data_IF_829320405150
#
_entry.id   IF_829320405150
#
_cell.length_a   1.000
_cell.length_b   1.000
_cell.length_c   1.000
_cell.angle_alpha   90.00
_cell.angle_beta   90.00
_cell.angle_gamma   90.00
#
_symmetry.space_group_name_H-M   'P 1'
#
loop_
_entity.id
_entity.type
_entity.pdbx_description
1 polymer ?
#
# COMPACT_ATOMS: atom_id res chain seq x y z
N UNK A 1 -6.72 -51.10 -19.54
CA UNK A 1 -7.16 -49.90 -19.12
C UNK A 1 -6.35 -49.82 -17.62
N UNK A 2 -5.56 -49.61 -17.47
CA UNK A 2 -4.73 -48.73 -15.99
C UNK A 2 -5.78 -47.84 -15.33
N UNK A 3 -6.56 -47.89 -14.27
CA UNK A 3 -7.07 -46.50 -14.09
C UNK A 3 -5.95 -45.41 -13.18
N UNK A 4 -5.58 -44.72 -13.99
CA UNK A 4 -4.64 -43.32 -13.23
C UNK A 4 -4.88 -43.00 -11.67
N UNK A 5 -4.70 -43.63 -10.99
CA UNK A 5 -5.06 -43.11 -9.26
C UNK A 5 -4.35 -41.51 -9.37
N UNK A 6 -5.36 -40.86 -8.95
CA UNK A 6 -5.16 -39.44 -8.63
C UNK A 6 -4.37 -39.14 -7.55
N UNK A 7 -3.20 -38.83 -7.67
CA UNK A 7 -2.47 -38.38 -6.63
C UNK A 7 -3.31 -37.62 -5.72
N UNK A 8 -3.91 -37.78 -4.35
CA UNK A 8 -4.20 -36.74 -3.95
C UNK A 8 -2.80 -36.03 -3.21
N UNK A 9 -3.20 -34.85 -3.55
CA UNK A 9 -1.83 -33.75 -3.00
C UNK A 9 -1.94 -34.62 -1.34
N UNK A 10 -0.57 -34.77 -1.08
CA UNK A 10 -0.54 -34.88 0.27
C UNK A 10 -0.37 -33.41 0.85
N UNK A 11 -1.24 -33.97 2.00
CA UNK A 11 -1.43 -32.60 3.38
C UNK A 11 -0.58 -32.29 3.70
N UNK A 12 0.75 -31.35 3.59
CA UNK A 12 1.64 -31.06 4.55
C UNK A 12 0.88 -30.32 5.93
N UNK A 13 0.94 -30.63 6.75
CA UNK A 13 0.55 -30.53 8.14
C UNK A 13 2.13 -29.88 8.59
N UNK A 14 1.73 -27.73 8.61
CA UNK A 14 2.86 -27.34 8.93
C UNK A 14 2.60 -27.08 10.18
N UNK A 15 3.93 -27.52 10.89
CA UNK A 15 4.12 -27.22 12.14
C UNK A 15 4.10 -25.76 12.66
N UNK A 16 3.61 -25.54 13.65
CA UNK A 16 3.03 -23.85 14.60
C UNK A 16 4.36 -22.97 14.15
N UNK A 17 5.56 -23.73 14.72
CA UNK A 17 6.80 -22.93 14.77
C UNK A 17 7.00 -22.21 13.10
N UNK A 18 7.15 -23.60 12.69
CA UNK A 18 7.51 -22.85 11.07
C UNK A 18 6.81 -22.12 10.49
N UNK A 19 5.41 -21.56 10.80
CA UNK A 19 4.39 -20.96 9.98
C UNK A 19 4.73 -19.45 10.86
N UNK A 20 4.94 -19.60 12.01
CA UNK A 20 5.56 -18.26 12.93
C UNK A 20 7.07 -17.91 11.90
N UNK A 21 7.99 -18.68 11.64
CA UNK A 21 8.89 -18.41 11.10
C UNK A 21 9.02 -18.12 9.90
N UNK A 22 7.98 -18.67 8.47
CA UNK A 22 7.99 -18.22 7.47
C UNK A 22 7.10 -16.81 7.44
N UNK A 23 6.40 -16.78 8.27
CA UNK A 23 5.60 -15.29 8.75
C UNK A 23 6.65 -13.98 8.95
N UNK A 24 7.48 -14.24 9.68
CA UNK A 24 8.34 -13.71 10.12
C UNK A 24 9.30 -13.31 9.33
N UNK A 25 9.87 -14.25 8.12
CA UNK A 25 10.68 -13.91 6.98
C UNK A 25 9.95 -13.37 6.24
N UNK A 26 8.93 -13.67 6.09
CA UNK A 26 7.71 -12.76 4.64
C UNK A 26 7.97 -11.21 5.31
N UNK A 27 7.45 -11.06 6.49
CA UNK A 27 7.16 -9.56 7.33
C UNK A 27 8.49 -9.16 7.13
N UNK A 28 9.61 -9.66 7.22
CA UNK A 28 11.06 -8.83 7.23
C UNK A 28 11.21 -8.21 5.82
N UNK A 29 10.80 -9.24 4.89
CA UNK A 29 11.04 -8.70 3.58
C UNK A 29 10.66 -7.81 3.22
N UNK A 30 8.91 -7.17 3.54
CA UNK A 30 8.29 -6.46 3.40
C UNK A 30 8.71 -5.10 3.94
N UNK A 31 9.78 -5.55 5.55
CA UNK A 31 10.39 -4.09 5.83
C UNK A 31 11.87 -3.64 5.62
N UNK A 32 12.37 -4.54 5.20
CA UNK A 32 13.55 -4.43 4.27
C UNK A 32 13.69 -3.71 3.02
N UNK A 33 12.84 -4.10 2.29
CA UNK A 33 12.67 -3.79 0.91
C UNK A 33 12.22 -1.91 0.87
N UNK A 34 12.13 -1.71 2.23
CA UNK A 34 11.47 -0.37 2.90
C UNK A 34 12.49 0.59 3.30
N UNK A 35 13.66 -0.53 3.35
CA UNK A 35 14.88 0.52 3.56
C UNK A 35 15.00 1.26 2.66
N UNK A 36 15.78 1.25 1.37
CA UNK A 36 15.66 2.19 0.34
C UNK A 36 14.93 3.32 0.48
N UNK A 37 14.11 3.48 0.58
CA UNK A 37 13.21 4.61 0.58
C UNK A 37 13.24 5.79 1.86
N UNK A 38 13.72 5.00 3.02
CA UNK A 38 14.25 5.41 4.23
C UNK A 38 15.49 6.62 4.17
N UNK A 39 16.16 5.38 3.13
CA UNK A 39 17.26 6.11 2.86
C UNK A 39 17.65 7.46 1.89
N UNK A 40 16.94 7.27 0.96
CA UNK A 40 17.12 8.42 0.08
C UNK A 40 16.25 9.71 0.73
N UNK A 41 15.31 9.15 1.72
CA UNK A 41 14.48 10.51 2.25
C UNK A 41 15.44 11.25 3.12
N UNK A 42 16.25 10.27 4.32
CA UNK A 42 17.24 10.84 5.06
C UNK A 42 18.39 11.60 4.35
N UNK A 43 18.68 11.06 3.65
CA UNK A 43 20.16 11.59 2.26
C UNK A 43 20.24 12.08 1.67
N UNK A 44 18.36 12.82 1.18
CA UNK A 44 18.15 13.91 -0.09
C UNK A 44 19.30 15.29 -0.13
N UNK A 45 19.80 15.91 0.97
CA UNK A 45 20.97 16.58 0.49
C UNK A 45 22.06 15.83 -0.28
N UNK A 46 22.56 15.24 0.50
CA UNK A 46 23.89 14.75 0.36
C UNK A 46 23.88 14.19 -0.98
N UNK A 47 22.81 13.15 -1.02
CA UNK A 47 22.43 12.63 -2.81
C UNK A 47 22.48 13.87 -3.91
N UNK A 48 21.64 14.21 -3.82
CA UNK A 48 21.34 16.12 -4.74
C UNK A 48 23.15 16.46 -4.87
N UNK A 49 24.00 17.07 -3.74
CA UNK A 49 25.44 17.11 -3.72
C UNK A 49 26.14 16.37 -4.83
N UNK A 50 26.06 15.37 -4.13
CA UNK A 50 27.08 13.94 -4.85
C UNK A 50 27.02 13.47 -6.30
N UNK A 51 25.37 13.64 -6.98
CA UNK A 51 24.80 13.49 -8.15
C UNK A 51 24.91 14.55 -8.98
N UNK A 52 24.95 15.58 -8.34
CA UNK A 52 24.74 16.86 -8.80
C UNK A 52 23.68 17.06 -9.51
N UNK A 53 22.45 16.73 -8.63
CA UNK A 53 20.90 16.57 -8.96
C UNK A 53 20.09 18.12 -8.34
N UNK A 54 19.07 18.09 -9.45
CA UNK A 54 18.30 19.12 -8.72
C UNK A 54 17.16 18.66 -8.30
N UNK A 55 16.01 19.38 -7.38
CA UNK A 55 14.77 19.08 -6.88
C UNK A 55 14.03 18.04 -7.97
N UNK A 56 13.84 18.42 -9.09
CA UNK A 56 13.06 17.73 -10.20
C UNK A 56 13.22 16.19 -10.49
N UNK A 57 15.05 16.09 -11.00
CA UNK A 57 15.66 14.59 -11.08
C UNK A 57 15.65 14.22 -9.88
N UNK A 58 15.91 14.45 -8.66
CA UNK A 58 15.97 13.87 -7.28
C UNK A 58 14.33 12.83 -7.13
N UNK A 59 13.45 13.86 -7.47
CA UNK A 59 11.98 13.17 -7.59
C UNK A 59 12.21 12.50 -9.00
N UNK A 60 12.44 12.11 -9.92
CA UNK A 60 12.29 10.91 -10.69
C UNK A 60 13.10 9.86 -10.43
N UNK A 61 13.58 9.42 -8.38
CA UNK A 61 14.03 8.39 -8.15
C UNK A 61 12.29 7.85 -7.81
N UNK A 62 11.81 8.57 -7.20
CA UNK A 62 10.06 8.14 -7.14
C UNK A 62 9.61 7.68 -8.27
N UNK A 63 9.52 8.87 -9.35
CA UNK A 63 8.62 7.78 -10.29
C UNK A 63 9.21 6.90 -11.23
N UNK A 64 10.80 6.27 -11.14
CA UNK A 64 11.03 5.61 -12.10
C UNK A 64 10.86 4.31 -10.85
N UNK A 65 10.82 4.22 -9.16
CA UNK A 65 10.69 3.30 -8.86
C UNK A 65 8.91 3.01 -8.92
N UNK A 66 7.92 3.86 -9.08
CA UNK A 66 6.50 3.56 -9.01
C UNK A 66 6.29 2.89 -10.77
N UNK A 67 7.26 3.56 -11.78
CA UNK A 67 7.31 2.79 -13.35
C UNK A 67 7.59 1.29 -12.75
N UNK A 68 8.71 1.36 -12.43
CA UNK A 68 9.00 -0.67 -12.07
C UNK A 68 7.78 -1.40 -11.58
N UNK A 69 7.37 -0.78 -10.46
CA UNK A 69 6.26 -1.67 -9.56
C UNK A 69 4.72 -1.87 -10.76
N UNK A 70 5.08 -0.51 -11.15
CA UNK A 70 3.54 -1.13 -12.37
C UNK A 70 3.84 -2.28 -13.44
N UNK A 71 4.79 -1.61 -14.10
CA UNK A 71 5.22 -2.81 -15.13
C UNK A 71 5.35 -4.70 -14.03
N UNK A 72 6.13 -4.54 -13.07
CA UNK A 72 5.91 -5.65 -12.41
C UNK A 72 4.76 -6.07 -12.33
N UNK A 73 3.96 -5.60 -11.52
CA UNK A 73 2.18 -5.62 -11.36
C UNK A 73 1.89 -6.22 -12.22
N UNK A 74 1.68 -5.83 -13.61
CA UNK A 74 1.36 -6.36 -14.68
C UNK A 74 1.98 -7.52 -15.32
N UNK A 75 3.01 -7.66 -15.26
CA UNK A 75 4.00 -8.59 -15.82
C UNK A 75 3.46 -9.88 -14.95
N UNK A 76 3.74 -10.29 -13.51
CA UNK A 76 3.28 -11.20 -12.45
C UNK A 76 1.90 -11.40 -12.46
N UNK A 77 1.08 -10.53 -12.79
CA UNK A 77 -0.27 -10.59 -12.74
C UNK A 77 -0.68 -11.88 -13.58
N UNK A 78 -0.08 -11.87 -15.04
CA UNK A 78 -0.19 -12.32 -15.96
C UNK A 78 0.61 -13.84 -15.80
N UNK A 79 1.91 -13.83 -14.99
CA UNK A 79 2.91 -14.80 -14.86
C UNK A 79 2.91 -15.56 -13.71
N UNK A 80 1.94 -15.43 -13.02
CA UNK A 80 1.75 -15.81 -11.33
C UNK A 80 0.80 -17.23 -11.26
N UNK A 81 0.26 -17.79 -12.72
CA UNK A 81 -0.09 -19.10 -12.86
C UNK A 81 1.13 -19.90 -13.01
N UNK A 82 1.76 -19.71 -14.16
CA UNK A 82 3.06 -20.10 -14.97
C UNK A 82 4.18 -20.43 -14.13
N UNK A 83 4.73 -19.78 -12.92
CA UNK A 83 5.27 -19.42 -12.35
C UNK A 83 6.16 -19.82 -11.09
N UNK A 84 6.67 -20.85 -10.46
CA UNK A 84 6.70 -21.43 -9.08
C UNK A 84 6.74 -20.06 -8.33
N UNK A 85 6.03 -19.98 -7.59
CA UNK A 85 5.73 -18.78 -6.33
C UNK A 85 7.40 -18.72 -6.16
N UNK A 86 7.68 -19.70 -5.26
CA UNK A 86 9.17 -20.01 -4.74
C UNK A 86 10.17 -19.54 -5.51
N UNK A 87 10.56 -19.66 -6.80
CA UNK A 87 11.18 -19.07 -7.86
C UNK A 87 10.87 -17.97 -7.98
N UNK A 88 10.04 -17.63 -7.89
CA UNK A 88 9.56 -15.81 -8.45
C UNK A 88 10.05 -15.18 -7.10
N UNK A 89 9.45 -15.48 -6.09
CA UNK A 89 10.34 -14.36 -4.89
C UNK A 89 11.79 -14.56 -4.43
N UNK A 90 12.33 -15.99 -4.89
CA UNK A 90 13.65 -16.11 -4.06
C UNK A 90 14.53 -15.01 -5.57
N UNK A 91 14.26 -15.29 -6.76
CA UNK A 91 14.83 -14.60 -7.60
C UNK A 91 14.85 -13.01 -7.91
N UNK A 92 13.60 -12.79 -7.36
CA UNK A 92 13.24 -11.32 -7.14
C UNK A 92 13.95 -10.38 -6.05
N UNK A 93 13.90 -11.09 -5.34
CA UNK A 93 14.85 -10.82 -3.72
C UNK A 93 16.58 -10.83 -4.35
N UNK A 94 17.11 -11.71 -4.94
CA UNK A 94 18.14 -11.88 -5.43
C UNK A 94 18.56 -10.82 -6.23
N UNK A 95 17.81 -10.29 -7.64
CA UNK A 95 17.38 -9.11 -8.55
C UNK A 95 17.52 -7.82 -7.21
N UNK A 96 17.06 -7.94 -6.67
CA UNK A 96 17.01 -6.93 -5.62
C UNK A 96 18.04 -6.71 -5.44
N UNK A 97 18.44 -7.56 -4.27
CA UNK A 97 19.68 -7.23 -3.54
C UNK A 97 21.04 -6.93 -4.85
N UNK A 98 21.07 -7.32 -6.25
CA UNK A 98 21.91 -7.14 -6.48
C UNK A 98 21.76 -5.59 -7.18
N UNK A 99 20.34 -5.40 -7.63
CA UNK A 99 20.09 -3.81 -7.57
C UNK A 99 20.86 -2.85 -6.80
N UNK A 100 20.56 -3.28 -5.69
CA UNK A 100 21.08 -2.24 -4.47
C UNK A 100 22.76 -2.01 -4.23
N UNK A 101 23.31 -3.19 -4.83
CA UNK A 101 24.55 -3.04 -5.18
C UNK A 101 25.29 -2.17 -6.07
N UNK A 102 24.52 -2.09 -7.18
CA UNK A 102 24.56 -0.99 -8.18
C UNK A 102 24.73 0.30 -7.60
N UNK A 103 23.91 1.16 -6.94
CA UNK A 103 23.97 1.75 -6.20
C UNK A 103 25.58 2.25 -5.58
N UNK A 104 25.99 1.48 -5.42
CA UNK A 104 27.36 1.37 -4.34
C UNK A 104 28.43 1.43 -5.51
N UNK A 105 28.47 1.18 -6.83
CA UNK A 105 29.57 1.04 -8.08
C UNK A 105 29.35 2.33 -8.84
N UNK A 106 28.49 2.55 -9.03
CA UNK A 106 28.57 3.98 -9.87
C UNK A 106 27.99 5.46 -9.11
N UNK A 107 28.34 6.20 -9.80
CA UNK A 107 27.71 7.82 -9.63
C UNK A 107 27.08 8.69 -10.68
N UNK A 108 27.04 8.13 -11.52
CA UNK A 108 25.46 8.36 -12.49
C UNK A 108 24.25 8.36 -12.23
N UNK A 109 23.58 9.69 -12.42
CA UNK A 109 22.53 9.80 -11.66
C UNK A 109 21.19 9.03 -12.66
N UNK A 110 21.40 9.43 -14.11
CA UNK A 110 20.76 8.63 -14.85
C UNK A 110 20.42 7.10 -14.74
N UNK A 111 21.64 6.38 -14.56
CA UNK A 111 21.91 4.95 -14.22
C UNK A 111 21.45 4.73 -12.64
N UNK A 112 21.63 5.53 -11.81
CA UNK A 112 20.75 5.33 -10.35
C UNK A 112 19.24 5.31 -10.83
N UNK A 113 18.93 6.46 -11.57
CA UNK A 113 17.66 6.68 -11.54
C UNK A 113 16.92 5.13 -12.28
N UNK A 114 17.26 4.80 -13.41
CA UNK A 114 17.08 3.47 -13.66
C UNK A 114 17.17 1.74 -13.10
N UNK A 115 18.38 2.07 -12.65
CA UNK A 115 18.59 0.94 -11.32
C UNK A 115 16.87 1.46 -10.31
N UNK A 116 16.83 2.18 -10.22
CA UNK A 116 15.62 2.43 -8.87
C UNK A 116 14.54 1.71 -9.94
N UNK A 117 14.22 2.42 -10.94
CA UNK A 117 13.08 1.45 -11.47
C UNK A 117 13.31 -0.32 -11.49
N UNK A 118 14.29 -0.45 -12.07
CA UNK A 118 14.31 -2.17 -11.84
C UNK A 118 14.27 -2.59 -10.34
N UNK A 119 14.56 -1.71 -9.11
CA UNK A 119 14.22 -1.80 -8.06
C UNK A 119 12.72 -2.07 -7.62
N UNK A 120 12.19 -0.97 -8.09
CA UNK A 120 10.99 -0.60 -8.17
C UNK A 120 9.98 -2.23 -8.68
N UNK A 121 10.51 -2.80 -9.90
CA UNK A 121 9.97 -3.77 -9.67
C UNK A 121 10.13 -5.46 -9.53
N UNK A 122 11.52 -5.60 -8.58
CA UNK A 122 11.86 -6.99 -7.71
C UNK A 122 10.58 -6.64 -6.64
N UNK A 123 10.58 -5.35 -6.14
CA UNK A 123 9.74 -5.11 -4.90
C UNK A 123 8.42 -5.74 -4.80
N UNK A 124 7.50 -5.94 -6.30
CA UNK A 124 6.14 -5.91 -6.36
C UNK A 124 5.79 -7.14 -6.17
N UNK A 125 6.43 -8.38 -6.54
CA UNK A 125 6.39 -9.60 -6.41
C UNK A 125 6.16 -10.03 -4.94
N UNK A 126 7.07 -9.90 -4.33
CA UNK A 126 6.78 -9.83 -2.74
C UNK A 126 5.34 -9.69 -2.00
N UNK A 127 5.20 -7.94 -2.61
CA UNK A 127 4.33 -7.31 -2.04
C UNK A 127 2.72 -7.68 -2.04
N UNK A 128 2.53 -8.36 -3.58
CA UNK A 128 1.40 -9.41 -4.00
C UNK A 128 1.43 -10.75 -3.18
N UNK A 129 2.43 -11.17 -3.18
CA UNK A 129 2.27 -12.20 -2.48
C UNK A 129 1.71 -13.17 -0.95
N UNK A 130 2.50 -11.84 -0.38
CA UNK A 130 2.87 -12.21 1.27
C UNK A 130 1.29 -12.26 1.72
N UNK A 131 0.13 -10.80 0.97
CA UNK A 131 -0.80 -11.10 1.62
C UNK A 131 -1.82 -11.97 1.39
N UNK A 132 -1.44 -13.01 -0.03
CA UNK A 132 -1.85 -13.64 0.07
C UNK A 132 -1.77 -15.09 -0.01
N UNK A 133 -0.19 -15.42 0.24
CA UNK A 133 0.08 -16.39 1.54
C UNK A 133 -0.28 -16.12 3.09
N UNK A 134 -0.27 -15.44 4.06
CA UNK A 134 -1.51 -14.98 4.70
C UNK A 134 -3.09 -14.96 5.01
N UNK A 135 -3.50 -15.22 3.52
CA UNK A 135 -5.13 -15.23 3.79
C UNK A 135 -5.45 -16.53 3.94
N UNK A 136 -4.04 -17.41 2.93
CA UNK A 136 -4.54 -18.94 3.12
C UNK A 136 -3.88 -19.83 4.48
N UNK A 137 -2.66 -19.45 4.90
CA UNK A 137 -2.18 -20.03 5.99
C UNK A 137 -2.03 -19.34 7.56
N UNK A 138 -3.03 -18.23 7.65
CA UNK A 138 -2.97 -17.43 8.98
C UNK A 138 -4.52 -18.47 9.30
N UNK A 139 -4.20 -18.27 10.69
CA UNK A 139 -5.05 -18.68 11.34
C UNK A 139 -5.86 -17.75 11.55
N UNK A 140 -7.42 -17.86 11.32
CA UNK A 140 -8.53 -16.79 11.08
C UNK A 140 -8.69 -15.76 11.84
N UNK A 141 -8.66 -15.96 13.57
CA UNK A 141 -8.72 -15.04 13.79
C UNK A 141 -7.43 -14.07 14.44
N UNK A 142 -6.25 -14.43 13.61
CA UNK A 142 -4.66 -13.69 13.57
C UNK A 142 -4.40 -13.10 11.91
N UNK A 143 -5.31 -13.18 11.47
CA UNK A 143 -5.09 -12.94 9.71
C UNK A 143 -5.36 -11.62 9.45
N UNK A 144 -5.98 -10.40 10.44
CA UNK A 144 -5.86 -8.91 10.30
C UNK A 144 -4.63 -8.70 10.81
N UNK A 145 -4.38 -9.35 12.06
CA UNK A 145 -2.86 -8.97 13.22
C UNK A 145 -2.24 -9.01 12.28
N UNK A 146 -1.82 -10.00 11.39
CA UNK A 146 -0.33 -10.24 10.53
C UNK A 146 -0.13 -9.80 9.38
N UNK A 147 -1.51 -9.12 8.50
CA UNK A 147 -1.47 -8.28 7.51
C UNK A 147 -1.06 -6.79 7.82
N UNK A 148 -1.48 -6.51 9.46
CA UNK A 148 -1.29 -5.52 9.79
C UNK A 148 0.46 -5.24 9.88
N UNK A 149 0.77 -6.58 11.15
CA UNK A 149 2.57 -6.47 11.03
C UNK A 149 2.87 -6.25 10.24
N UNK A 150 2.76 -6.90 8.84
CA UNK A 150 3.32 -6.48 6.96
C UNK A 150 3.20 -5.13 6.60
N UNK A 151 2.15 -4.43 7.10
CA UNK A 151 1.75 -3.00 6.49
C UNK A 151 2.95 -2.19 7.95
N UNK A 152 3.05 -2.41 9.03
CA UNK A 152 3.84 -2.01 9.71
C UNK A 152 5.25 -2.49 10.18
N UNK A 153 5.74 -3.67 9.37
CA UNK A 153 7.31 -3.70 9.28
C UNK A 153 7.48 -3.22 7.39
N UNK A 154 6.72 -2.46 6.88
CA UNK A 154 7.74 -1.31 5.84
C UNK A 154 7.81 0.17 6.45
N UNK A 155 6.84 0.37 7.28
CA UNK A 155 7.46 1.43 8.30
C UNK A 155 8.15 1.64 9.16
N UNK A 156 8.67 0.15 10.10
CA UNK A 156 9.75 -0.35 10.48
C UNK A 156 10.55 -0.08 9.39
N UNK A 157 10.71 -0.41 7.84
CA UNK A 157 11.89 -0.47 6.99
C UNK A 157 12.72 0.82 6.85
N UNK A 158 11.41 1.67 6.42
CA UNK A 158 11.75 3.63 6.22
C UNK A 158 12.49 3.66 7.48
N UNK A 159 12.08 3.61 8.97
CA UNK A 159 12.98 4.13 10.01
C UNK A 159 14.24 3.71 10.30
N UNK A 160 14.35 2.41 9.91
CA UNK A 160 15.76 1.75 9.98
C UNK A 160 16.38 2.23 8.91
N UNK A 161 15.67 2.52 7.72
CA UNK A 161 16.67 3.54 6.46
C UNK A 161 17.18 4.85 6.99
N UNK A 162 16.80 5.45 8.08
CA UNK A 162 17.03 6.71 8.39
C UNK A 162 18.07 6.55 10.05
N UNK A 163 17.99 5.21 10.22
CA UNK A 163 19.08 5.28 11.02
C UNK A 163 20.22 4.38 10.82
N UNK A 164 20.21 3.72 9.57
CA UNK A 164 21.30 3.24 9.32
C UNK A 164 22.27 4.47 8.43
N UNK A 165 21.31 5.67 8.02
CA UNK A 165 21.91 6.64 7.40
C UNK A 165 22.46 7.58 8.19
N UNK A 166 22.24 7.71 9.36
CA UNK A 166 22.90 8.10 10.65
C UNK A 166 23.82 8.11 11.38
N UNK A 167 23.65 6.15 11.30
CA UNK A 167 24.91 5.42 11.86
C UNK A 167 25.75 5.28 10.76
N UNK A 168 25.83 5.55 9.11
CA UNK A 168 27.20 5.57 8.80
C UNK A 168 27.13 6.77 8.64
N UNK A 169 26.54 8.06 9.19
CA UNK A 169 27.11 9.46 8.46
C UNK A 169 26.82 9.55 7.11
N UNK A 170 25.97 10.87 6.64
CA UNK A 170 25.13 11.31 5.36
C UNK A 170 25.66 11.12 4.65
N UNK A 171 27.05 11.44 4.52
CA UNK A 171 28.07 11.36 3.38
C UNK A 171 28.40 9.85 2.47
N UNK A 172 28.44 9.10 3.58
CA UNK A 172 28.38 7.11 3.33
C UNK A 172 26.47 6.60 3.03
N UNK A 173 26.06 7.39 2.07
CA UNK A 173 24.61 6.94 2.54
C UNK A 173 24.14 5.28 1.68
N UNK A 174 25.66 5.55 0.36
CA UNK A 174 25.83 4.27 -0.17
C UNK A 174 25.62 3.30 1.02
N UNK A 175 26.40 3.26 2.22
CA UNK A 175 26.79 2.14 2.64
C UNK A 175 25.39 1.36 3.11
N UNK A 176 24.56 2.21 3.54
CA UNK A 176 23.00 1.64 3.75
C UNK A 176 22.36 0.86 3.15
N UNK A 177 22.67 1.01 1.70
CA UNK A 177 22.10 0.35 0.47
C UNK A 177 23.13 -1.20 0.48
N UNK A 178 24.13 -1.44 0.73
CA UNK A 178 24.90 -2.29 1.28
C UNK A 178 24.32 -3.11 2.29
N UNK A 179 24.09 -2.61 3.45
CA UNK A 179 23.66 -3.00 4.37
C UNK A 179 21.99 -4.14 4.00
N UNK A 180 21.61 -3.37 3.57
CA UNK A 180 20.28 -3.85 2.92
C UNK A 180 20.11 -5.14 1.83
N UNK A 181 21.10 -4.83 1.34
CA UNK A 181 21.59 -5.49 0.35
C UNK A 181 21.86 -7.39 0.92
N UNK A 182 22.70 -7.00 2.20
CA UNK A 182 23.21 -7.95 2.76
C UNK A 182 22.16 -8.89 3.33
N UNK A 183 21.39 -7.89 3.87
CA UNK A 183 20.02 -8.70 4.47
C UNK A 183 19.14 -9.47 3.47
N UNK A 184 18.95 -8.98 2.38
CA UNK A 184 18.00 -9.10 1.21
C UNK A 184 18.51 -10.89 0.80
N UNK A 185 19.92 -10.43 0.18
CA UNK A 185 21.08 -12.30 0.55
C UNK A 185 20.70 -13.34 1.17
N UNK A 186 21.06 -12.44 2.53
CA UNK A 186 19.89 -13.57 3.92
C UNK A 186 18.79 -14.15 3.51
N UNK A 187 17.89 -13.24 2.98
CA UNK A 187 16.30 -14.06 3.22
C UNK A 187 16.61 -14.81 1.69
N UNK A 188 17.35 -14.56 0.94
CA UNK A 188 16.92 -15.22 -0.75
C UNK A 188 17.47 -16.24 -0.55
N UNK A 189 18.76 -16.61 0.93
CA UNK A 189 19.50 -17.97 1.44
C UNK A 189 18.19 -18.32 1.84
N UNK A 190 17.79 -18.01 2.61
CA UNK A 190 16.13 -18.68 3.41
C UNK A 190 15.65 -19.40 2.76
N UNK A 191 14.57 -18.65 1.54
CA UNK A 191 14.07 -19.30 0.58
C UNK A 191 14.23 -19.81 0.01
N UNK A 192 15.61 -20.07 -0.48
CA UNK A 192 16.39 -21.34 -0.98
C UNK A 192 15.90 -22.45 -0.13
N UNK A 193 16.36 -22.60 0.53
CA UNK A 193 16.52 -23.56 1.53
C UNK A 193 15.44 -24.33 2.13
N UNK A 194 14.37 -23.00 1.97
CA UNK A 194 12.61 -23.94 2.13
C UNK A 194 12.07 -24.54 1.16
N UNK A 195 11.76 -25.34 1.48
CA UNK A 195 10.49 -26.41 0.58
C UNK A 195 9.65 -25.78 -0.52
N UNK A 196 9.28 -26.39 -1.33
CA UNK A 196 8.42 -25.29 -2.45
C UNK A 196 6.59 -25.52 -1.98
N UNK A 197 6.57 -26.55 -0.99
CA UNK A 197 5.28 -26.59 -0.63
C UNK A 197 4.93 -25.73 0.29
N UNK A 198 6.19 -25.15 1.35
CA UNK A 198 5.51 -23.62 1.58
C UNK A 198 5.33 -22.70 0.98
N UNK A 199 5.17 -22.76 -0.31
CA UNK A 199 4.89 -21.36 -0.83
C UNK A 199 3.97 -21.86 -1.75
N UNK A 200 3.48 -23.22 -2.26
CA UNK A 200 2.72 -23.15 -2.82
C UNK A 200 1.09 -22.70 -2.37
N UNK A 201 0.65 -22.20 -3.00
CA UNK A 201 -0.72 -21.24 -2.69
C UNK A 201 -2.13 -22.24 -3.08
N UNK A 202 -1.69 -23.85 -3.11
CA UNK A 202 -2.99 -24.66 -3.76
C UNK A 202 -2.68 -25.52 -2.72
N UNK A 203 -2.92 -25.26 -1.28
CA UNK A 203 -3.79 -26.08 -0.40
C UNK A 203 -3.63 -25.69 0.95
N UNK A 204 -5.04 -26.11 1.24
CA UNK A 204 -5.60 -26.23 3.19
C UNK A 204 -6.34 -25.31 2.79
N UNK A 205 -7.54 -25.24 2.85
CA UNK A 205 -8.95 -24.67 3.46
C UNK A 205 -8.99 -25.87 4.82
N UNK A 206 -8.67 -25.49 6.22
CA UNK A 206 -9.28 -26.06 6.90
C UNK A 206 -10.80 -26.18 6.50
N UNK A 207 -10.67 -27.60 7.06
CA UNK A 207 -12.41 -27.92 7.13
C UNK A 207 -13.09 -26.90 8.62
N UNK A 208 -13.71 -26.26 8.04
CA UNK A 208 -14.47 -25.58 9.57
C UNK A 208 -14.81 -26.28 10.37
N UNK A 209 -14.84 -26.35 11.61
CA UNK A 209 -15.85 -26.80 12.90
C UNK A 209 -16.85 -26.21 12.39
N UNK A 210 -17.86 -27.47 12.57
CA UNK A 210 -19.27 -27.32 12.52
C UNK A 210 -20.15 -26.00 13.17
N UNK A 211 -19.14 -25.86 14.50
CA UNK A 211 -19.74 -24.77 14.95
C UNK A 211 -19.04 -23.47 14.29
N UNK A 212 -18.09 -23.36 13.65
CA UNK A 212 -17.18 -22.36 13.01
C UNK A 212 -18.04 -21.80 11.73
N UNK A 213 -18.90 -22.83 11.41
CA UNK A 213 -19.64 -22.90 10.29
C UNK A 213 -20.42 -22.35 10.72
N UNK A 214 -21.24 -23.03 11.66
CA UNK A 214 -22.72 -21.92 12.27
C UNK A 214 -22.78 -20.81 12.38
N UNK A 215 -21.56 -20.34 13.01
CA UNK A 215 -21.02 -18.85 13.71
C UNK A 215 -20.76 -18.30 12.16
N UNK A 216 -20.07 -18.91 11.33
CA UNK A 216 -19.97 -18.38 10.09
C UNK A 216 -21.13 -17.76 9.02
N UNK A 217 -22.18 -18.93 9.37
CA UNK A 217 -23.54 -18.75 8.66
C UNK A 217 -24.42 -17.66 9.36
N UNK A 218 -24.61 -17.72 10.36
CA UNK A 218 -25.05 -16.51 11.61
C UNK A 218 -24.56 -15.09 10.77
N UNK A 219 -23.07 -14.91 10.49
CA UNK A 219 -22.37 -13.64 10.25
C UNK A 219 -22.95 -13.53 8.49
N UNK A 220 -23.16 -14.70 8.06
CA UNK A 220 -23.18 -14.40 6.37
C UNK A 220 -24.82 -14.60 5.89
N UNK A 221 -25.60 -14.65 6.92
CA UNK A 221 -27.31 -14.95 7.04
C UNK A 221 -27.72 -13.73 7.07
N UNK A 222 -26.69 -12.67 7.32
CA UNK A 222 -26.72 -11.05 6.98
C UNK A 222 -26.28 -10.55 5.63
N UNK A 223 -25.60 -11.14 5.22
CA UNK A 223 -24.75 -11.10 4.12
C UNK A 223 -25.01 -12.17 2.89
N UNK A 224 -25.94 -13.35 2.92
CA UNK A 224 -26.21 -14.01 1.64
C UNK A 224 -27.26 -15.06 1.04
N UNK A 225 -28.40 -13.88 0.87
CA UNK A 225 -29.10 -14.85 0.15
C UNK A 225 -29.19 -15.11 -1.10
N UNK A 226 -27.99 -14.20 -1.76
CA UNK A 226 -27.67 -14.20 -3.09
C UNK A 226 -26.52 -15.87 -3.99
N UNK A 227 -25.84 -16.27 -2.92
CA UNK A 227 -25.41 -17.75 -3.39
C UNK A 227 -26.07 -18.54 -4.05
N UNK A 228 -27.16 -18.95 -4.38
CA UNK A 228 -28.28 -19.74 -5.47
C UNK A 228 -28.44 -19.49 -6.61
N UNK A 229 -27.88 -19.03 -7.19
CA UNK A 229 -27.93 -19.34 -9.18
C UNK A 229 -26.81 -18.69 -10.19
N UNK A 230 -26.39 -19.67 -10.78
CA UNK A 230 -24.99 -19.72 -11.87
C UNK A 230 -23.74 -20.65 -11.72
N UNK A 231 -23.57 -21.57 -10.88
CA UNK A 231 -22.71 -22.23 -10.89
C UNK A 231 -22.14 -22.92 -12.78
N UNK A 232 -22.59 -22.05 -13.69
CA UNK A 232 -22.64 -22.28 -15.04
C UNK A 232 -21.82 -21.47 -16.36
N UNK A 233 -21.14 -20.58 -15.35
CA UNK A 233 -20.73 -19.56 -16.29
C UNK A 233 -19.14 -18.83 -15.68
N UNK A 234 -18.11 -20.02 -16.01
CA UNK A 234 -16.97 -19.97 -16.69
C UNK A 234 -16.22 -19.31 -17.61
N UNK A 235 -16.48 -18.09 -17.58
CA UNK A 235 -16.14 -17.38 -18.83
C UNK A 235 -15.30 -16.60 -18.10
N UNK A 236 -13.64 -16.65 -17.98
CA UNK A 236 -12.83 -15.62 -17.86
C UNK A 236 -13.23 -14.48 -18.52
N UNK A 237 -13.22 -13.35 -17.81
CA UNK A 237 -13.61 -12.27 -18.80
C UNK A 237 -12.24 -11.44 -19.37
N UNK A 238 -12.08 -10.90 -20.44
CA UNK A 238 -10.81 -10.73 -20.79
C UNK A 238 -10.37 -9.24 -19.91
N UNK A 239 -9.52 -9.23 -20.04
CA UNK A 239 -9.11 -7.66 -18.72
C UNK A 239 -9.34 -6.36 -19.28
N UNK A 240 -9.16 -6.11 -20.49
CA UNK A 240 -9.88 -5.67 -21.13
C UNK A 240 -11.46 -5.00 -21.34
N UNK A 241 -12.59 -5.89 -21.12
CA UNK A 241 -13.51 -6.08 -21.28
C UNK A 241 -14.29 -5.23 -20.02
N UNK A 242 -13.44 -6.24 -18.86
CA UNK A 242 -13.64 -5.60 -17.42
C UNK A 242 -13.29 -4.38 -17.03
N UNK A 243 -11.89 -3.91 -17.58
CA UNK A 243 -11.71 -2.60 -17.76
C UNK A 243 -12.47 -2.00 -18.32
N UNK A 244 -13.59 -1.70 -19.38
CA UNK A 244 -14.51 -0.97 -20.29
C UNK A 244 -15.20 -1.21 -19.46
N UNK A 245 -15.49 -2.46 -18.70
CA UNK A 245 -16.91 -2.12 -17.45
C UNK A 245 -16.61 -1.72 -16.67
N UNK A 246 -15.69 -1.31 -16.18
CA UNK A 246 -15.52 -0.83 -14.90
C UNK A 246 -15.38 0.71 -14.64
N UNK A 247 -14.78 1.54 -16.34
CA UNK A 247 -14.70 2.94 -16.60
C UNK A 247 -15.75 3.60 -16.66
N UNK A 248 -16.70 2.84 -16.88
CA UNK A 248 -18.36 2.93 -17.12
C UNK A 248 -18.70 2.89 -15.33
N UNK A 249 -18.44 2.59 -14.59
CA UNK A 249 -18.70 2.56 -13.47
C UNK A 249 -18.24 3.44 -12.18
N UNK A 250 -19.37 4.65 -11.95
CA UNK A 250 -19.58 5.56 -11.40
C UNK A 250 -18.34 6.03 -10.36
N UNK A 251 -19.88 4.85 -9.53
CA UNK A 251 -19.06 4.80 -8.19
C UNK A 251 -17.70 4.31 -8.01
N UNK A 252 -17.59 3.27 -8.41
CA UNK A 252 -15.72 2.82 -9.07
C UNK A 252 -14.98 3.97 -9.13
N UNK A 253 -14.67 4.75 -10.37
CA UNK A 253 -14.06 5.79 -10.52
C UNK A 253 -13.93 6.84 -9.65
N UNK A 254 -15.13 7.08 -8.80
CA UNK A 254 -14.88 8.21 -7.83
C UNK A 254 -14.19 7.66 -7.04
N UNK A 255 -14.63 6.46 -6.34
CA UNK A 255 -13.65 5.53 -5.02
C UNK A 255 -12.54 5.61 -5.55
N UNK A 256 -11.91 5.40 -6.42
CA UNK A 256 -10.57 5.17 -7.51
C UNK A 256 -10.08 6.69 -7.40
N UNK A 257 -10.55 7.81 -7.62
CA UNK A 257 -10.04 8.96 -7.93
C UNK A 257 -9.72 9.66 -6.09
N UNK A 258 -10.39 9.34 -5.11
CA UNK A 258 -10.13 9.57 -3.85
C UNK A 258 -8.86 8.73 -3.56
N UNK A 259 -9.05 7.58 -3.35
CA UNK A 259 -7.79 6.73 -3.46
C UNK A 259 -6.44 7.23 -3.79
N UNK A 260 -6.67 7.42 -5.15
CA UNK A 260 -5.74 8.04 -5.89
C UNK A 260 -4.76 9.25 -4.55
N UNK A 261 -5.53 10.20 -4.60
CA UNK A 261 -5.44 11.27 -3.90
C UNK A 261 -4.95 11.27 -2.51
N UNK A 262 -5.88 10.46 -1.72
CA UNK A 262 -5.11 9.98 -0.35
C UNK A 262 -3.68 9.44 -0.14
N UNK A 263 -3.37 8.43 -0.60
CA UNK A 263 -2.43 7.88 -1.13
C UNK A 263 -1.50 8.70 -1.75
N UNK A 264 -1.68 9.51 -2.93
CA UNK A 264 -0.41 10.38 -3.58
C UNK A 264 0.45 11.29 -2.27
N UNK A 265 -0.53 11.67 -2.27
CA UNK A 265 -0.03 13.16 -0.90
C UNK A 265 0.83 12.32 0.62
N UNK A 266 -0.18 11.46 1.10
CA UNK A 266 0.72 10.23 1.80
C UNK A 266 2.32 10.56 1.45
N UNK A 267 2.46 9.30 0.43
CA UNK A 267 4.10 9.28 -0.53
C UNK A 267 4.80 10.66 -0.79
N UNK A 268 4.29 11.75 -1.27
CA UNK A 268 5.07 12.51 -1.61
C UNK A 268 5.49 13.28 -0.29
N UNK A 269 4.64 13.57 0.63
CA UNK A 269 4.94 14.03 2.15
C UNK A 269 6.20 12.90 2.75
N UNK A 270 6.11 11.90 2.95
CA UNK A 270 6.91 11.09 3.07
C UNK A 270 8.20 10.87 2.26
N UNK A 271 8.58 11.15 0.91
CA UNK A 271 9.52 11.75 0.16
C UNK A 271 10.50 12.93 0.98
N UNK A 272 9.61 14.13 0.68
CA UNK A 272 9.97 15.31 1.05
C UNK A 272 10.27 15.89 2.59
N UNK A 273 9.40 15.17 3.38
CA UNK A 273 9.36 15.74 4.50
C UNK A 273 10.88 16.13 5.59
N UNK A 274 11.52 15.12 5.11
CA UNK A 274 13.53 14.76 5.59
C UNK A 274 13.74 16.57 5.22
N UNK A 275 13.36 16.38 4.08
CA UNK A 275 13.72 17.77 3.10
C UNK A 275 13.13 19.33 3.29
N UNK A 276 12.16 19.58 3.62
CA UNK A 276 11.30 20.29 3.70
C UNK A 276 11.67 20.82 5.54
N UNK A 277 12.05 20.15 6.38
CA UNK A 277 12.49 20.55 7.77
C UNK A 277 13.69 21.15 7.78
N UNK A 278 14.95 20.79 6.80
CA UNK A 278 15.91 20.82 7.09
C UNK A 278 16.59 22.61 5.81
N UNK A 279 15.56 22.55 4.35
CA UNK A 279 15.67 23.66 3.85
C UNK A 279 15.05 24.51 4.24
N UNK A 280 13.22 24.13 4.74
CA UNK A 280 12.17 25.19 4.81
C UNK A 280 12.54 26.09 6.50
N UNK A 281 12.27 24.96 7.53
CA UNK A 281 12.31 25.14 8.69
C UNK A 281 14.03 25.96 9.12
N UNK A 282 14.78 24.98 8.33
CA UNK A 282 15.89 25.36 8.81
C UNK A 282 16.88 24.44 10.11
N UNK A 283 15.79 23.35 10.06
CA UNK A 283 16.62 22.53 10.95
C UNK A 283 17.89 21.65 10.47
N UNK A 284 19.21 22.07 11.21
CA UNK A 284 20.34 21.20 11.22
C UNK A 284 20.65 20.12 11.85
N UNK A 285 19.80 19.88 12.90
CA UNK A 285 20.14 18.83 14.15
C UNK A 285 19.98 17.29 13.23
N UNK A 286 20.64 16.39 12.99
CA UNK A 286 20.56 15.29 12.35
C UNK A 286 19.42 14.43 13.09
N UNK A 287 20.07 14.52 14.09
CA UNK A 287 19.44 13.42 15.36
C UNK A 287 17.92 13.65 15.66
N UNK A 288 17.75 14.93 15.64
CA UNK A 288 16.22 15.29 15.90
C UNK A 288 15.27 15.41 14.94
N UNK A 289 15.94 15.45 13.22
CA UNK A 289 15.26 15.32 11.95
C UNK A 289 14.60 13.24 11.89
N UNK A 290 16.18 12.82 12.78
CA UNK A 290 15.64 11.46 12.31
C UNK A 290 14.58 10.76 13.46
N UNK A 291 14.71 11.30 14.55
CA UNK A 291 13.66 11.24 15.80
C UNK A 291 11.95 11.40 15.36
N UNK A 292 11.93 12.99 15.10
CA UNK A 292 10.63 13.53 14.66
C UNK A 292 10.17 12.79 13.37
N UNK A 293 11.00 12.12 12.30
CA UNK A 293 10.47 11.65 11.59
C UNK A 293 10.34 9.84 11.55
N UNK A 294 11.02 9.29 12.50
CA UNK A 294 10.59 7.89 13.00
C UNK A 294 9.46 8.11 13.89
N UNK A 295 9.06 9.47 14.39
CA UNK A 295 7.75 9.23 15.06
C UNK A 295 6.58 9.05 14.52
N UNK A 296 6.74 10.63 13.57
CA UNK A 296 5.88 10.61 12.13
C UNK A 296 5.50 9.21 11.20
N UNK A 297 6.26 8.33 11.32
CA UNK A 297 6.31 7.25 10.06
C UNK A 297 5.27 5.93 11.14
N UNK A 298 6.01 6.08 12.35
CA UNK A 298 4.63 5.41 13.17
C UNK A 298 3.55 5.97 13.23
N UNK A 299 3.10 7.57 13.39
CA UNK A 299 1.83 7.73 13.64
C UNK A 299 0.67 7.43 12.79
N UNK A 300 1.05 7.53 11.63
CA UNK A 300 0.27 6.81 10.15
C UNK A 300 -0.39 5.60 10.31
N UNK A 301 0.36 4.35 10.51
CA UNK A 301 -0.31 2.78 10.74
C UNK A 301 -1.00 2.76 12.10
N UNK A 302 -0.51 2.90 13.17
CA UNK A 302 -0.66 3.63 14.72
C UNK A 302 -2.09 4.21 14.81
N UNK A 303 -2.03 5.22 14.28
CA UNK A 303 -3.24 6.18 14.52
C UNK A 303 -4.25 5.86 13.53
N UNK A 304 -4.03 5.38 12.69
CA UNK A 304 -5.06 4.89 11.76
C UNK A 304 -5.53 3.59 12.84
N UNK A 305 -4.94 2.27 13.25
CA UNK A 305 -5.79 1.65 13.95
C UNK A 305 -6.48 2.08 15.02
N UNK A 306 -5.71 2.70 16.23
CA UNK A 306 -6.41 3.40 17.02
C UNK A 306 -7.84 3.97 16.70
N UNK A 307 -7.66 5.03 15.68
CA UNK A 307 -9.17 5.45 14.87
C UNK A 307 -9.88 4.57 14.62
N UNK A 308 -9.94 3.91 13.56
CA UNK A 308 -10.32 3.18 12.99
C UNK A 308 -11.14 1.76 14.24
N UNK A 309 -10.42 1.56 15.24
CA UNK A 309 -11.43 0.62 16.17
C UNK A 309 -11.99 1.63 17.02
N UNK A 310 -11.77 2.96 17.18
CA UNK A 310 -12.91 4.14 17.97
C UNK A 310 -14.31 4.58 17.42
N UNK A 311 -13.95 4.16 15.48
CA UNK A 311 -14.87 4.61 14.55
C UNK A 311 -16.04 3.30 14.23
N UNK A 312 -15.50 1.79 14.64
CA UNK A 312 -15.93 0.65 14.95
C UNK A 312 -17.35 0.91 15.07
N UNK A 313 -17.84 1.54 16.03
CA UNK A 313 -19.26 1.43 16.59
C UNK A 313 -20.18 2.16 15.70
N UNK A 314 -19.22 3.22 15.24
CA UNK A 314 -20.27 4.08 13.97
C UNK A 314 -19.88 3.68 13.05
N UNK A 315 -19.17 2.94 12.65
CA UNK A 315 -19.00 2.41 11.18
C UNK A 315 -19.79 1.50 10.55
N UNK A 316 -19.63 0.34 11.62
CA UNK A 316 -20.15 -1.35 11.91
C UNK A 316 -19.14 -1.96 10.40
N UNK A 317 -19.88 -1.39 9.20
CA UNK A 317 -18.69 -2.03 8.61
C UNK A 317 -18.63 -1.33 7.51
N UNK A 318 -17.87 -0.93 6.11
CA UNK A 318 -17.55 -0.43 5.19
C UNK A 318 -18.50 -0.47 3.98
N UNK A 319 -19.14 -1.70 4.03
CA UNK A 319 -20.76 -1.53 3.16
C UNK A 319 -21.78 -1.45 3.63
N UNK A 320 -22.05 -0.50 5.05
CA UNK A 320 -22.84 -0.17 5.56
C UNK A 320 -22.96 1.26 5.05
N UNK A 321 -24.38 1.75 4.60
CA UNK A 321 -24.91 3.14 4.74
C UNK A 321 -23.99 4.02 5.53
N UNK A 322 -24.08 3.96 6.41
CA UNK A 322 -23.06 4.82 8.07
C UNK A 322 -21.74 5.53 7.64
N UNK A 323 -20.77 3.96 6.90
CA UNK A 323 -19.94 4.52 6.28
C UNK A 323 -19.39 5.94 5.89
N UNK A 324 -20.15 6.03 4.60
CA UNK A 324 -19.61 7.01 3.89
C UNK A 324 -19.57 8.54 4.33
N UNK A 325 -20.10 8.99 4.95
CA UNK A 325 -20.00 10.60 6.01
C UNK A 325 -19.15 10.68 6.96
N UNK A 326 -18.65 9.77 8.01
CA UNK A 326 -17.61 9.77 8.26
C UNK A 326 -16.00 9.89 7.79
N UNK A 327 -16.27 9.22 6.46
CA UNK A 327 -14.94 9.41 5.87
C UNK A 327 -14.77 10.53 5.15
N UNK A 328 -15.61 11.32 4.98
CA UNK A 328 -15.93 12.84 4.00
C UNK A 328 -15.26 13.98 5.62
N UNK A 329 -15.79 13.26 6.70
CA UNK A 329 -15.02 14.42 7.49
C UNK A 329 -13.57 13.91 8.17
N UNK A 330 -13.64 12.71 8.58
CA UNK A 330 -12.00 12.57 8.43
C UNK A 330 -10.75 13.56 7.35
N UNK A 331 -11.44 12.67 6.38
CA UNK A 331 -10.67 13.83 4.82
C UNK A 331 -10.50 15.30 4.85
N UNK A 332 -11.66 16.04 5.07
CA UNK A 332 -11.65 17.43 6.00
C UNK A 332 -10.70 17.70 7.01
N UNK A 333 -10.54 16.80 7.82
CA UNK A 333 -9.80 17.18 9.01
C UNK A 333 -8.13 17.30 8.38
N UNK A 334 -7.94 15.79 8.14
CA UNK A 334 -6.78 15.89 7.08
C UNK A 334 -6.47 16.48 6.09
N UNK A 335 -7.41 17.15 5.25
CA UNK A 335 -6.74 18.25 4.57
C UNK A 335 -6.53 19.77 4.83
N UNK A 336 -7.39 19.93 6.45
CA UNK A 336 -6.64 21.17 7.11
C UNK A 336 -5.30 20.74 7.68
N UNK A 337 -4.99 20.11 7.96
CA UNK A 337 -3.21 19.55 9.00
C UNK A 337 -3.04 19.43 7.74
N UNK A 338 -3.15 18.90 6.70
CA UNK A 338 -1.97 19.39 5.75
C UNK A 338 -1.54 20.11 5.21
N UNK A 339 -2.91 21.10 4.70
CA UNK A 339 -1.97 22.76 4.38
C UNK A 339 -1.46 22.98 5.90
N UNK A 340 -2.18 22.79 6.96
CA UNK A 340 -0.63 23.27 8.23
C UNK A 340 0.39 23.22 7.74
N UNK A 341 0.75 22.20 7.83
CA UNK A 341 2.43 21.81 7.53
C UNK A 341 3.12 22.96 6.96
N UNK A 342 2.28 23.60 6.18
CA UNK A 342 3.07 24.24 5.31
C UNK A 342 3.61 25.70 5.45
N UNK A 343 2.91 25.70 6.96
CA UNK A 343 2.94 27.50 7.06
C UNK A 343 3.74 27.14 8.88
N UNK A 344 3.91 26.05 9.16
CA UNK A 344 4.72 25.81 10.38
C UNK A 344 5.53 26.40 10.12
N UNK A 345 6.36 27.07 11.52
CA UNK A 345 8.09 27.51 11.65
C UNK A 345 8.86 26.63 12.65
N UNK A 346 8.56 25.90 12.91
CA UNK A 346 9.42 24.90 14.19
C UNK A 346 9.10 23.47 13.68
N UNK A 347 10.35 22.81 13.94
CA UNK A 347 9.83 20.99 13.66
C UNK A 347 9.23 20.23 14.36
N UNK A 348 8.87 20.89 15.52
CA UNK A 348 7.84 20.30 16.58
C UNK A 348 6.22 21.20 16.13
N UNK A 349 5.43 21.84 15.61
CA UNK A 349 4.70 21.93 15.08
C UNK A 349 4.12 21.36 13.77
N UNK A 350 5.57 21.26 12.76
CA UNK A 350 5.59 20.70 11.73
C UNK A 350 5.23 19.11 12.14
N UNK A 351 5.86 18.58 12.72
CA UNK A 351 5.87 17.19 13.44
C UNK A 351 4.52 16.62 13.82
N UNK A 352 4.07 17.64 14.93
CA UNK A 352 2.60 17.41 15.29
C UNK A 352 1.75 17.48 13.88
N UNK A 353 1.93 18.57 13.49
CA UNK A 353 0.77 18.70 12.02
C UNK A 353 0.63 17.98 11.04
N UNK A 354 1.72 17.10 10.98
CA UNK A 354 1.96 15.90 10.60
C UNK A 354 1.12 14.44 10.80
N UNK A 355 1.81 14.22 12.05
CA UNK A 355 0.92 13.45 12.92
C UNK A 355 -0.33 13.72 12.93
N UNK A 356 -0.97 14.42 13.49
CA UNK A 356 -2.50 14.53 12.76
C UNK A 356 -2.95 14.35 11.10
N UNK A 357 -2.43 15.17 10.70
CA UNK A 357 -2.64 14.91 9.37
C UNK A 357 -2.52 12.68 9.03
N UNK A 358 -1.57 12.65 9.50
CA UNK A 358 -1.27 10.83 9.05
C UNK A 358 -2.38 10.06 9.68
N UNK A 359 -2.63 10.74 10.92
CA UNK A 359 -3.48 9.73 11.46
C UNK A 359 -5.19 9.90 11.07
N UNK A 360 -5.99 10.97 10.66
CA UNK A 360 -6.96 11.25 9.73
C UNK A 360 -6.87 10.76 8.33
N UNK A 361 -5.97 11.03 7.60
CA UNK A 361 -6.02 10.29 6.68
C UNK A 361 -5.35 8.77 6.61
N UNK A 362 -4.67 7.95 7.15
CA UNK A 362 -4.57 6.79 7.34
C UNK A 362 -6.01 6.07 7.67
N UNK A 363 -6.48 6.69 8.39
CA UNK A 363 -8.17 6.26 9.18
C UNK A 363 -9.37 6.02 7.61
N UNK A 364 -8.94 7.04 6.99
CA UNK A 364 -9.79 7.40 5.72
C UNK A 364 -9.32 6.69 4.85
N UNK A 365 -8.33 5.91 4.45
CA UNK A 365 -7.74 5.25 3.77
C UNK A 365 -8.41 3.97 3.18
N UNK A 366 -8.56 2.77 4.44
CA UNK A 366 -8.87 1.50 4.65
C UNK A 366 -10.50 1.38 4.25
N UNK A 367 -11.26 2.96 5.01
CA UNK A 367 -12.45 2.95 4.48
C UNK A 367 -12.98 2.91 2.75
N UNK A 368 -12.24 3.81 2.37
CA UNK A 368 -12.37 4.14 0.76
C UNK A 368 -11.71 2.51 0.14
N UNK A 369 -11.11 2.41 0.54
CA UNK A 369 -10.72 0.78 -0.15
C UNK A 369 -11.39 -0.30 -0.03
N UNK A 370 -11.97 0.44 1.40
CA UNK A 370 -13.32 -1.02 1.79
C UNK A 370 -14.55 -0.53 0.73
N UNK A 371 -15.47 0.96 0.31
CA UNK A 371 -16.20 1.22 -0.55
C UNK A 371 -16.16 0.88 -1.93
N UNK A 372 -14.56 0.87 -2.79
CA UNK A 372 -14.24 0.78 -3.96
C UNK A 372 -14.20 -0.63 -3.89
N UNK A 373 -13.93 -2.13 -3.22
CA UNK A 373 -14.25 -3.07 -3.19
C UNK A 373 -15.53 -3.44 -3.35
N UNK A 374 -16.36 -2.79 -2.21
CA UNK A 374 -17.95 -3.13 -2.40
C UNK A 374 -18.79 -2.47 -3.53
N UNK A 375 -18.11 -1.52 -4.16
CA UNK A 375 -18.98 -1.04 -5.37
C UNK A 375 -19.06 -2.11 -6.72
N UNK A 376 -18.24 -3.07 -6.82
CA UNK A 376 -17.81 -3.68 -7.73
C UNK A 376 -18.78 -5.14 -7.52
N UNK A 377 -18.75 -5.79 -8.68
CA UNK A 377 -19.27 -7.24 -8.55
C UNK A 377 -17.99 -7.93 -8.26
N UNK A 378 -18.52 -8.72 -7.19
CA UNK A 378 -17.55 -9.77 -6.86
C UNK A 378 -16.38 -10.48 -8.02
N UNK A 379 -16.95 -10.94 -9.07
CA UNK A 379 -16.52 -11.34 -10.06
C UNK A 379 -15.47 -10.73 -10.29
N UNK A 380 -15.65 -9.17 -10.29
CA UNK A 380 -14.76 -8.06 -11.29
C UNK A 380 -14.09 -7.91 -9.93
N UNK A 381 -13.99 -8.06 -8.42
CA UNK A 381 -13.31 -7.21 -7.36
C UNK A 381 -12.03 -7.57 -7.71
N UNK A 382 -11.37 -8.13 -7.54
CA UNK A 382 -10.09 -8.49 -7.82
C UNK A 382 -9.43 -8.10 -9.00
N UNK A 383 -9.89 -7.92 -10.06
CA UNK A 383 -10.02 -7.00 -11.67
C UNK A 383 -9.55 -5.58 -10.70
N UNK A 384 -11.23 -4.92 -10.87
CA UNK A 384 -11.31 -3.75 -10.30
C UNK A 384 -9.93 -3.44 -9.09
N UNK A 385 -9.46 -4.12 -8.33
CA UNK A 385 -8.70 -3.67 -6.88
C UNK A 385 -7.22 -3.55 -8.09
N UNK A 386 -7.02 -4.67 -8.44
CA UNK A 386 -5.60 -4.70 -9.40
C UNK A 386 -5.24 -3.06 -10.15
N UNK A 387 -6.58 -2.68 -11.44
CA UNK A 387 -6.90 -2.11 -11.86
C UNK A 387 -6.52 -0.54 -11.24
N UNK A 388 -7.43 -0.03 -9.91
CA UNK A 388 -7.23 0.70 -8.78
C UNK A 388 -5.66 0.90 -8.32
N UNK A 389 -5.05 -0.15 -8.06
CA UNK A 389 -3.70 -0.15 -7.71
C UNK A 389 -2.77 0.10 -8.65
N UNK A 390 -2.73 -0.21 -9.77
CA UNK A 390 -2.31 0.18 -10.60
C UNK A 390 -2.25 2.15 -11.11
N UNK A 391 -3.63 2.32 -11.31
CA UNK A 391 -3.88 4.29 -11.28
C UNK A 391 -3.53 5.15 -10.43
N UNK A 392 -3.54 4.43 -9.11
CA UNK A 392 -2.84 4.83 -7.79
C UNK A 392 -1.51 4.65 -7.85
N UNK A 393 -0.60 3.75 -8.21
CA UNK A 393 1.17 3.97 -8.41
C UNK A 393 1.24 4.92 -9.53
N UNK A 394 0.79 5.07 -10.91
CA UNK A 394 0.95 5.68 -11.77
C UNK A 394 0.80 7.37 -11.51
N UNK A 395 -0.50 7.68 -10.75
CA UNK A 395 -0.48 9.21 -11.18
C UNK A 395 -0.31 9.74 -9.43
N UNK A 396 0.08 8.68 -8.57
CA UNK A 396 -0.12 9.25 -7.02
C UNK A 396 2.00 9.14 -6.35
N UNK A 397 2.38 8.23 -6.62
CA UNK A 397 3.63 8.07 -6.53
C UNK A 397 4.56 7.79 -7.31
N UNK A 398 4.57 8.00 -8.64
CA UNK A 398 5.01 8.43 -9.77
C UNK A 398 5.06 9.69 -10.00
N UNK A 399 4.10 10.40 -9.79
CA UNK A 399 3.59 12.22 -10.33
C UNK A 399 4.23 12.72 -9.25
N UNK A 400 3.46 12.54 -7.94
CA UNK A 400 3.53 13.88 -6.59
C UNK A 400 5.08 14.00 -6.24
N UNK A 401 5.55 13.16 -5.81
CA UNK A 401 7.04 13.50 -5.80
C UNK A 401 7.88 14.47 -7.22
N UNK A 402 7.40 14.23 -8.31
CA UNK A 402 8.35 15.04 -9.21
C UNK A 402 7.49 16.23 -9.38
N UNK A 403 6.48 16.54 -9.15
CA UNK A 403 5.36 18.16 -9.32
C UNK A 403 5.92 18.44 -7.82
N UNK A 404 6.17 17.76 -6.99
CA UNK A 404 6.78 18.67 -6.02
C UNK A 404 8.13 19.10 -6.03
N UNK A 405 9.15 18.15 -6.90
CA UNK A 405 10.31 18.92 -7.23
C UNK A 405 10.68 20.10 -8.27
N UNK A 406 9.95 19.82 -9.03
CA UNK A 406 9.64 20.87 -10.26
C UNK A 406 9.04 22.16 -9.80
N UNK A 407 7.90 22.00 -9.01
CA UNK A 407 7.67 23.57 -8.22
C UNK A 407 8.75 24.01 -7.39
N UNK A 408 9.47 22.93 -6.31
CA UNK A 408 10.55 23.78 -5.72
C UNK A 408 11.51 24.02 -6.01
N UNK A 409 12.37 23.63 -7.45
CA UNK A 409 13.27 23.57 -8.10
C UNK A 409 13.04 25.22 -8.71
N UNK A 410 11.75 25.64 -9.43
CA UNK A 410 11.45 26.98 -9.66
C UNK A 410 11.07 28.33 -8.52
N UNK A 411 10.51 27.43 -7.78
CA UNK A 411 10.18 28.81 -6.63
C UNK A 411 10.85 28.87 -5.57
N UNK A 412 11.43 27.78 -4.87
CA UNK A 412 12.28 27.71 -3.32
C UNK A 412 12.67 28.96 -3.19
N UNK A 413 13.41 29.57 -3.62
CA UNK A 413 14.15 30.56 -2.94
C UNK A 413 13.44 32.01 -2.71
N UNK A 414 12.02 31.80 -3.56
CA UNK A 414 11.10 33.39 -3.67
C UNK A 414 10.00 32.93 -2.36
N UNK A 415 9.74 31.76 -2.73
CA UNK A 415 8.32 30.65 -1.60
C UNK A 415 8.71 29.63 -1.39
N UNK A 416 9.67 29.44 -0.56
CA UNK A 416 10.20 28.18 0.20
C UNK A 416 8.71 27.27 0.72
N UNK A 417 8.05 27.69 0.71
CA UNK A 417 6.48 26.89 1.39
C UNK A 417 5.62 26.52 0.22
N UNK A 418 6.47 26.61 -0.68
CA UNK A 418 5.12 26.75 -2.39
C UNK A 418 4.40 25.41 -2.74
N UNK A 419 5.68 24.55 -2.88
CA UNK A 419 5.60 23.10 -3.43
C UNK A 419 4.66 22.63 -2.06
N UNK A 420 5.16 22.73 -0.86
CA UNK A 420 4.15 21.56 0.28
C UNK A 420 3.19 21.84 0.25
N UNK A 421 2.67 23.74 0.35
CA UNK A 421 1.62 23.90 -0.06
C UNK A 421 0.46 23.71 -1.09
N UNK A 422 1.08 23.83 -2.24
CA UNK A 422 0.52 23.42 -3.84
C UNK A 422 -0.07 21.83 -3.61
N UNK A 423 1.00 21.15 -2.93
CA UNK A 423 1.10 19.64 -3.05
C UNK A 423 -0.03 19.07 -1.73
N UNK A 424 0.20 19.50 -0.75
CA UNK A 424 -1.02 19.37 0.24
C UNK A 424 -2.80 20.29 0.09
N UNK A 425 -2.51 21.35 -0.49
CA UNK A 425 -3.82 21.78 -1.14
C UNK A 425 -4.72 20.54 -2.13
N UNK A 426 -3.92 20.13 -2.78
CA UNK A 426 -4.43 19.02 -3.55
C UNK A 426 -5.80 18.14 -2.83
N UNK A 427 -5.53 17.69 -1.42
CA UNK A 427 -5.82 17.07 -0.93
C UNK A 427 -7.88 17.37 -0.53
N UNK A 428 -7.47 18.74 -0.73
CA UNK A 428 -8.94 19.44 -0.53
C UNK A 428 -9.77 18.69 -1.42
N UNK A 429 -9.72 18.65 -2.99
CA UNK A 429 -9.59 18.13 -4.02
C UNK A 429 -10.63 16.91 -3.84
N UNK A 430 -9.72 15.95 -3.31
CA UNK A 430 -10.67 14.42 -2.43
C UNK A 430 -11.97 14.68 -1.70
N UNK A 431 -12.38 16.01 -0.86
CA UNK A 431 -13.24 15.92 -0.46
C UNK A 431 -14.59 16.33 -1.19
N UNK A 432 -14.86 16.85 -2.24
CA UNK A 432 -16.13 16.66 -2.93
C UNK A 432 -16.39 15.60 -3.88
N UNK A 433 -15.20 14.83 -4.27
CA UNK A 433 -15.17 13.51 -5.02
C UNK A 433 -15.90 12.58 -3.17
N UNK A 434 -15.41 12.72 -2.22
CA UNK A 434 -15.96 11.85 -1.45
C UNK A 434 -17.10 12.07 -0.97
N UNK A 435 -17.79 13.62 -0.99
CA UNK A 435 -19.34 13.97 -0.89
C UNK A 435 -19.97 13.50 -1.56
N UNK A 436 -19.73 13.10 -3.02
CA UNK A 436 -20.50 13.00 -4.00
C UNK A 436 -20.68 11.65 -4.13
N UNK A 437 -19.54 10.58 -3.92
CA UNK A 437 -19.49 9.42 -3.56
C UNK A 437 -20.52 8.92 -2.67
N UNK A 438 -20.19 9.51 -1.49
CA UNK A 438 -21.41 9.66 -0.60
C UNK A 438 -22.95 9.62 -0.30
N UNK A 439 -22.81 11.07 -1.43
CA UNK A 439 -24.78 10.91 -1.81
C UNK A 439 -25.24 10.29 -2.95
N UNK A 440 -24.28 9.30 -3.99
CA UNK A 440 -24.67 8.35 -4.58
C UNK A 440 -24.63 7.19 -4.19
N UNK A 441 -23.90 6.94 -3.13
CA UNK A 441 -23.91 5.82 -2.12
C UNK A 441 -25.08 5.26 -1.34
N UNK A 442 -25.81 6.54 -0.83
CA UNK A 442 -27.00 6.51 -0.10
C UNK A 442 -27.99 6.62 -0.94
N UNK A 443 -28.17 7.25 -2.06
CA UNK A 443 -29.46 7.20 -2.96
C UNK A 443 -29.24 5.79 -3.29
N UNK A 444 -28.32 5.00 -3.70
CA UNK A 444 -28.71 3.36 -4.27
C UNK A 444 -29.11 2.34 -2.90
N UNK A 445 -28.56 3.00 -1.67
CA UNK A 445 -29.13 1.82 -0.92
C UNK A 445 -30.95 2.51 -0.82
N UNK A 446 -31.42 3.69 -0.90
CA UNK A 446 -32.49 4.31 -1.05
C UNK A 446 -33.73 3.39 -1.58
N UNK A 447 -32.97 3.56 -2.69
CA UNK A 447 -33.08 2.66 -4.28
C UNK A 447 -33.35 1.44 -4.24
N UNK A 448 -32.71 0.37 -3.29
CA UNK A 448 -32.84 -0.75 -2.91
C UNK A 448 -33.52 -1.32 -1.84
N UNK A 449 -33.70 -0.23 -1.27
CA UNK A 449 -34.30 -0.30 0.29
C UNK A 449 -36.16 -0.37 -0.49
N UNK A 450 -36.44 0.76 -1.07
CA UNK A 450 -37.66 0.66 -1.63
C UNK A 450 -38.41 -0.85 -2.58
N UNK A 451 -37.16 -0.88 -3.55
CA UNK A 451 -37.49 -2.44 -4.54
C UNK A 451 -37.65 -3.34 -3.17
N UNK A 452 -36.93 -4.02 -2.41
CA UNK A 452 -37.30 -4.83 -1.26
C UNK A 452 -38.53 -4.63 -0.69
N UNK A 453 -39.56 -3.44 0.13
CA UNK A 453 -40.43 -2.91 0.47
C UNK A 453 -41.59 -3.83 -0.67
N UNK A 454 -41.22 -3.18 -1.95
CA UNK A 454 -41.95 -3.65 -2.77
C UNK A 454 -42.34 -4.85 -3.50
N UNK A 455 -41.35 -5.53 -3.33
CA UNK A 455 -40.93 -6.96 -3.25
C UNK A 455 -41.46 -8.23 -2.42
N UNK A 456 -41.44 -7.01 -0.90
CA UNK A 456 -42.38 -7.51 0.25
C UNK A 456 -44.24 -7.74 0.22
N UNK A 457 -44.21 -6.49 -0.43
CA UNK A 457 -45.98 -6.18 -0.92
C UNK A 457 -46.85 -7.01 -2.23
N UNK A 458 -45.68 -7.60 -2.39
CA UNK A 458 -46.05 -8.51 -4.05
C UNK A 458 -46.02 -9.70 -3.42
N UNK A 459 -45.31 -10.51 -2.75
CA UNK A 459 -45.39 -11.79 -1.80
C UNK A 459 -46.83 -11.72 -0.99
N UNK A 460 -46.85 -10.87 -0.18
CA UNK A 460 -48.21 -11.09 0.80
C UNK A 460 -49.65 -10.55 -0.41
N UNK A 461 -49.42 -10.64 -1.23
CA UNK A 461 -51.02 -10.28 -2.36
C UNK A 461 -50.88 -11.76 -2.94
#
# INVERSE_FOLDING_TARGET
MEAQKSKQPHKVRLSRYYRFFLFFIMASIEGVMNIANGILSSATKEIKKSLKMNDAKFGSFGTANSLGRIISSTLFGMLNQKISRKWSTTLNLGFHAIFLLIFNITDNANILIFVRGLHGFTQMPPSIYVPVWIDQYAIRSYRTVQLTTVQLSQTIGKCIGYLLNMYFGHEHWKKGFLAEAGYLLFCTFCCLITSDDYFSLTLYRPKLTDEEEKNLRISCTVYGEREKKDDNKKKGGNFFSDLKILSCHTLYLLSVSCRIILHGLNTCLHFWLADFIRTVIGETDQLKITINYSIICFAGPIGGMIANYSLKPIIISYESRRASWPVVILQLIASCFGVCIAFMKTTFTVTIATILFLIFNSSALPIVQGILISCVDKELGATGFAIANILTQVLTSGTTPLLYGIINDKYKDKYPNLAMLCIMSLEFIAVPFLCVLAYLRNKKFDEEEKNKDKEEELVDK
#
